data_IF_946869249612
#
_entry.id   IF_946869249612
#
_cell.length_a   1.000
_cell.length_b   1.000
_cell.length_c   1.000
_cell.angle_alpha   90.00
_cell.angle_beta   90.00
_cell.angle_gamma   90.00
#
_symmetry.space_group_name_H-M   'P 1'
#
loop_
_entity.id
_entity.type
_entity.pdbx_description
1 polymer ?
#
# COMPACT_ATOMS: atom_id res chain seq x y z
N UNK A 1 17.91 -10.51 -17.60
CA UNK A 1 18.19 -9.26 -16.45
C UNK A 1 16.87 -8.72 -16.02
N UNK A 2 16.35 -8.81 -14.98
CA UNK A 2 15.26 -7.98 -14.42
C UNK A 2 15.58 -6.96 -13.60
N UNK A 3 15.75 -5.58 -14.30
CA UNK A 3 16.16 -4.60 -13.47
C UNK A 3 14.79 -3.96 -12.46
N UNK A 4 15.08 -5.10 -11.29
CA UNK A 4 14.37 -4.34 -9.69
C UNK A 4 14.51 -3.45 -9.77
N UNK A 5 13.52 -2.63 -10.13
CA UNK A 5 13.41 -0.74 -10.05
C UNK A 5 13.14 -0.53 -8.38
N UNK A 6 14.61 -0.58 -7.77
CA UNK A 6 14.27 0.02 -6.45
C UNK A 6 13.31 0.90 -6.35
N UNK A 7 12.29 0.36 -5.50
CA UNK A 7 11.59 1.22 -4.77
C UNK A 7 11.80 1.91 -3.57
N UNK A 8 11.73 3.41 -4.36
CA UNK A 8 12.53 4.62 -4.52
C UNK A 8 12.26 4.53 -2.72
N UNK A 9 13.45 4.96 -1.63
CA UNK A 9 13.61 4.77 -0.46
C UNK A 9 12.51 5.67 -0.48
N UNK A 10 11.94 5.49 0.77
CA UNK A 10 10.19 5.97 1.56
C UNK A 10 11.26 6.99 2.15
N UNK A 11 12.22 8.14 2.00
CA UNK A 11 12.97 9.19 2.69
C UNK A 11 12.10 10.29 2.95
N UNK A 12 11.02 10.22 2.42
CA UNK A 12 9.79 11.28 2.98
C UNK A 12 9.14 10.68 4.11
N UNK A 13 9.03 9.77 4.28
CA UNK A 13 8.54 9.04 5.55
C UNK A 13 9.00 9.32 6.89
N UNK A 14 10.12 10.01 6.62
CA UNK A 14 11.29 10.25 7.61
C UNK A 14 10.83 11.55 8.38
N UNK A 15 9.88 11.92 8.32
CA UNK A 15 9.18 13.10 8.76
C UNK A 15 8.24 12.33 10.47
N UNK A 16 9.25 13.07 11.43
CA UNK A 16 8.76 13.14 12.97
C UNK A 16 7.18 13.05 13.02
N UNK A 17 6.60 13.35 11.91
CA UNK A 17 4.89 13.69 12.30
C UNK A 17 3.74 12.27 11.09
N UNK A 18 4.73 11.22 10.78
CA UNK A 18 3.73 10.25 10.15
C UNK A 18 3.02 8.99 11.36
N UNK A 19 1.97 9.01 11.99
CA UNK A 19 1.57 7.82 13.06
C UNK A 19 1.37 6.42 12.26
N UNK A 20 1.47 6.34 10.83
CA UNK A 20 0.91 5.10 10.44
C UNK A 20 1.05 5.77 8.65
N UNK A 21 1.02 4.25 7.99
CA UNK A 21 1.27 4.26 6.59
C UNK A 21 0.61 2.60 5.79
N UNK A 22 0.12 2.87 4.67
CA UNK A 22 0.27 1.42 4.27
C UNK A 22 0.56 1.52 2.83
N UNK A 23 1.68 1.26 2.38
CA UNK A 23 2.19 1.30 1.14
C UNK A 23 1.64 0.03 -0.10
N UNK A 24 1.57 0.49 -1.07
CA UNK A 24 0.35 -0.76 -1.92
C UNK A 24 0.83 -1.03 -3.04
N UNK A 25 1.89 -2.03 -3.68
CA UNK A 25 2.63 -2.13 -4.57
C UNK A 25 1.94 -2.96 -5.99
N UNK A 26 1.73 -2.65 -6.40
CA UNK A 26 1.06 -3.44 -7.28
C UNK A 26 1.74 -3.60 -8.79
N UNK A 27 2.06 -4.83 -9.32
CA UNK A 27 2.35 -5.83 -10.52
C UNK A 27 1.87 -5.43 -11.52
N UNK A 28 2.16 -5.36 -12.85
CA UNK A 28 1.61 -5.81 -13.50
C UNK A 28 0.29 -6.73 -13.82
N UNK A 29 -0.59 -6.09 -14.75
CA UNK A 29 -2.10 -6.78 -14.63
C UNK A 29 -1.71 -8.11 -15.67
N UNK A 30 -1.82 -8.91 -15.35
CA UNK A 30 -1.77 -9.93 -16.57
C UNK A 30 -2.94 -10.28 -17.62
N UNK A 31 -3.10 -11.03 -18.44
CA UNK A 31 -3.45 -11.30 -19.86
C UNK A 31 -5.07 -11.55 -18.78
N UNK A 32 -5.15 -12.18 -17.91
CA UNK A 32 -6.69 -12.55 -17.32
C UNK A 32 -7.12 -11.52 -16.70
N UNK A 33 -6.40 -10.31 -16.73
CA UNK A 33 -6.94 -9.19 -15.69
C UNK A 33 -6.47 -9.33 -14.34
N UNK A 34 -5.83 -10.41 -13.88
CA UNK A 34 -5.72 -10.67 -12.69
C UNK A 34 -4.15 -9.75 -11.88
N UNK A 35 -3.85 -9.01 -11.40
CA UNK A 35 -2.93 -8.25 -10.49
C UNK A 35 -2.13 -8.73 -9.09
N UNK A 36 -0.91 -8.96 -9.19
CA UNK A 36 -0.22 -9.66 -7.73
C UNK A 36 -0.12 -7.95 -7.06
N UNK A 37 -0.89 -7.89 -5.99
CA UNK A 37 -0.85 -7.03 -5.01
C UNK A 37 -0.29 -7.27 -3.70
N UNK A 38 1.19 -6.18 -3.47
CA UNK A 38 2.17 -6.53 -2.51
C UNK A 38 1.19 -5.73 -1.46
N UNK A 39 1.14 -5.75 -0.25
CA UNK A 39 0.67 -4.40 0.82
C UNK A 39 1.66 -4.61 2.34
N UNK A 40 2.03 -3.39 2.29
CA UNK A 40 3.28 -3.25 3.81
C UNK A 40 2.27 -2.20 4.48
N UNK A 41 2.67 -2.73 5.55
CA UNK A 41 1.62 -1.71 7.09
C UNK A 41 2.32 -1.76 7.95
N UNK A 42 2.41 -0.40 8.26
CA UNK A 42 3.87 0.26 9.31
C UNK A 42 3.06 1.82 10.34
N UNK A 43 3.32 1.09 11.78
CA UNK A 43 2.33 2.13 12.70
C UNK A 43 1.47 1.76 13.62
N UNK A 44 0.74 2.09 14.24
CA UNK A 44 -0.18 1.79 15.02
C UNK A 44 -1.22 0.59 14.60
N UNK A 45 -1.76 -0.40 14.99
CA UNK A 45 -2.48 -1.41 14.33
C UNK A 45 -3.59 -0.72 14.29
N UNK A 46 -4.30 -0.52 15.39
CA UNK A 46 -5.43 -0.05 15.22
C UNK A 46 -5.80 1.15 14.28
N UNK A 47 -4.86 2.27 14.64
CA UNK A 47 -5.29 3.19 13.02
C UNK A 47 -4.79 2.52 11.57
N UNK A 48 -4.10 1.42 11.30
CA UNK A 48 -4.10 0.92 10.08
C UNK A 48 -5.14 0.01 9.52
N UNK A 49 -5.66 -0.45 10.84
CA UNK A 49 -6.93 -1.30 10.33
C UNK A 49 -8.05 -0.83 10.48
N UNK A 50 -8.26 0.53 11.08
CA UNK A 50 -9.45 1.95 10.81
C UNK A 50 -9.24 2.32 9.49
N UNK A 51 -8.23 2.48 8.90
CA UNK A 51 -7.90 3.36 7.39
C UNK A 51 -8.06 1.92 6.35
N UNK A 52 -7.76 0.64 6.43
CA UNK A 52 -8.40 0.02 5.97
C UNK A 52 -9.39 -0.52 5.37
N UNK A 53 -10.18 -0.84 6.75
CA UNK A 53 -11.54 -0.78 6.58
C UNK A 53 -12.48 0.51 5.96
N UNK A 54 -12.12 1.29 6.28
CA UNK A 54 -12.72 2.44 5.58
C UNK A 54 -12.39 2.79 4.28
N UNK A 55 -11.32 2.50 3.68
CA UNK A 55 -11.02 2.68 2.48
C UNK A 55 -12.06 1.46 1.50
N UNK A 56 -11.74 0.06 2.37
CA UNK A 56 -12.89 -1.05 1.97
C UNK A 56 -14.14 -0.68 1.92
N UNK A 57 -14.37 0.29 2.72
CA UNK A 57 -16.04 0.48 2.46
C UNK A 57 -16.06 1.27 1.93
N UNK A 58 -15.61 2.25 0.73
CA UNK A 58 -15.51 3.14 -0.03
C UNK A 58 -15.84 2.37 -1.30
N UNK A 59 -14.78 1.66 -1.03
CA UNK A 59 -15.38 0.49 -2.76
C UNK A 59 -16.12 0.14 -3.14
N UNK A 60 -17.31 0.30 -2.12
CA UNK A 60 -18.15 -1.07 -1.75
C UNK A 60 -19.73 -0.12 -1.71
N UNK A 61 -19.02 1.39 -2.23
CA UNK A 61 -20.64 2.12 -2.77
C UNK A 61 -20.27 1.95 -4.17
N UNK A 62 -22.05 1.98 -4.91
CA UNK A 62 -21.84 1.98 -6.04
C UNK A 62 -21.78 3.45 -6.67
#
# INVERSE_FOLDING_TARGET
>A
MAETQDCERLDFLNGDDISAYVVLTCGQPSAEGKMNVEMVYEGDRELVSFLLTKALASLEQP
#
